data_IF_657950359338
#
_entry.id   IF_657950359338
#
_cell.length_a   1.000
_cell.length_b   1.000
_cell.length_c   1.000
_cell.angle_alpha   90.00
_cell.angle_beta   90.00
_cell.angle_gamma   90.00
#
_symmetry.space_group_name_H-M   'P 1'
#
loop_
_entity.id
_entity.type
_entity.pdbx_description
1 polymer ?
#
# COMPACT_ATOMS: atom_id res chain seq x y z
N UNK A 1 21.83 23.52 21.83
CA UNK A 1 21.02 22.66 22.33
C UNK A 1 19.66 22.23 21.54
N UNK A 2 19.75 21.23 21.28
CA UNK A 2 18.33 21.79 19.75
C UNK A 2 17.24 21.38 20.43
N UNK A 3 16.64 22.09 19.95
CA UNK A 3 15.38 22.72 20.63
C UNK A 3 14.32 21.61 19.78
N UNK A 4 13.41 21.79 18.97
CA UNK A 4 12.21 21.24 18.50
C UNK A 4 12.78 19.97 17.54
N UNK A 5 12.17 18.35 17.75
CA UNK A 5 12.21 17.70 16.75
C UNK A 5 10.91 18.13 15.58
N UNK A 6 11.50 18.52 14.05
CA UNK A 6 10.37 18.09 13.01
C UNK A 6 9.85 16.99 12.97
N UNK A 7 8.62 17.00 12.71
CA UNK A 7 7.79 15.65 12.01
C UNK A 7 7.33 16.38 11.03
N UNK A 8 7.55 14.78 9.90
CA UNK A 8 7.14 14.50 8.75
C UNK A 8 6.46 13.69 8.33
N UNK A 9 5.43 13.53 7.18
CA UNK A 9 4.94 13.12 6.10
C UNK A 9 5.95 12.55 5.21
N UNK A 10 6.49 11.01 5.32
CA UNK A 10 7.12 10.98 4.27
C UNK A 10 6.48 10.36 2.91
N UNK A 11 6.33 10.30 1.94
CA UNK A 11 5.53 9.06 0.77
C UNK A 11 6.60 8.81 -0.44
N UNK A 12 6.21 7.33 -0.28
CA UNK A 12 6.65 6.65 -1.25
C UNK A 12 6.26 5.69 -2.15
N UNK A 13 5.92 5.85 -3.74
CA UNK A 13 5.18 5.08 -4.19
C UNK A 13 5.58 4.08 -5.24
N UNK A 14 5.35 2.97 -5.44
CA UNK A 14 5.68 1.91 -6.49
C UNK A 14 4.35 1.49 -7.14
N UNK A 15 4.86 0.88 -8.46
CA UNK A 15 3.89 0.88 -9.77
C UNK A 15 4.33 -1.10 -9.82
N UNK A 16 3.09 -1.51 -10.25
CA UNK A 16 3.61 -2.57 -11.16
C UNK A 16 2.21 -3.06 -11.70
N UNK A 17 2.04 -3.94 -12.60
CA UNK A 17 0.94 -4.89 -13.47
C UNK A 17 0.37 -5.81 -12.34
N UNK A 18 -0.70 -5.94 -12.57
CA UNK A 18 -1.95 -7.06 -11.98
C UNK A 18 -3.33 -6.97 -12.30
N UNK A 19 -3.81 -7.82 -12.31
CA UNK A 19 -5.12 -8.29 -13.21
C UNK A 19 -6.40 -8.19 -11.63
N UNK A 20 -7.74 -8.13 -12.42
CA UNK A 20 -8.68 -8.09 -11.17
C UNK A 20 -9.70 -8.54 -11.69
N UNK A 21 -11.04 -9.34 -11.21
CA UNK A 21 -12.47 -9.17 -11.52
C UNK A 21 -13.31 -9.11 -10.25
N UNK A 22 -14.31 -8.68 -10.59
CA UNK A 22 -14.93 -8.51 -9.67
C UNK A 22 -16.25 -10.00 -9.86
N UNK A 23 -16.67 -10.43 -8.87
CA UNK A 23 -17.68 -11.58 -8.50
C UNK A 23 -18.91 -11.22 -9.16
N UNK A 24 -19.37 -9.88 -9.04
CA UNK A 24 -20.73 -9.60 -9.50
C UNK A 24 -20.77 -8.60 -10.45
N UNK A 25 -21.70 -8.13 -11.50
CA UNK A 25 -21.34 -6.93 -11.90
C UNK A 25 -21.38 -7.52 -13.43
N UNK A 26 -20.12 -6.69 -13.73
CA UNK A 26 -20.12 -6.68 -15.50
C UNK A 26 -19.12 -8.28 -15.73
N UNK A 27 -19.96 -9.07 -16.91
CA UNK A 27 -19.38 -10.23 -16.78
C UNK A 27 -17.74 -10.25 -17.07
N UNK A 28 -17.48 -9.38 -18.23
CA UNK A 28 -16.13 -9.45 -18.95
C UNK A 28 -15.14 -8.58 -17.83
N UNK A 29 -15.57 -8.47 -16.56
CA UNK A 29 -14.78 -7.97 -15.68
C UNK A 29 -12.97 -8.21 -15.32
N UNK A 30 -12.75 -9.35 -15.79
CA UNK A 30 -11.43 -9.53 -15.90
C UNK A 30 -10.71 -8.94 -16.37
N UNK A 31 -9.75 -8.15 -15.89
CA UNK A 31 -8.68 -7.13 -16.74
C UNK A 31 -8.17 -6.48 -15.86
N UNK A 32 -6.91 -5.94 -16.36
CA UNK A 32 -5.25 -5.93 -15.87
C UNK A 32 -5.03 -4.14 -15.69
N UNK A 33 -4.63 -3.56 -14.57
CA UNK A 33 -4.33 -2.01 -14.48
C UNK A 33 -2.45 -1.96 -14.55
N UNK A 34 -2.03 -0.99 -14.51
CA UNK A 34 -1.20 -0.56 -13.85
C UNK A 34 -1.28 0.50 -12.26
N UNK A 35 -1.22 -0.50 -11.56
CA UNK A 35 -1.49 -0.17 -10.56
C UNK A 35 -0.25 0.60 -9.58
N UNK A 36 -1.01 1.65 -8.93
CA UNK A 36 0.34 2.70 -7.90
C UNK A 36 0.09 2.71 -6.86
N UNK A 37 0.56 2.25 -6.17
CA UNK A 37 0.66 1.94 -4.56
C UNK A 37 1.43 3.44 -4.36
N UNK A 38 0.16 4.16 -3.41
CA UNK A 38 1.54 5.00 -1.99
C UNK A 38 1.21 4.82 -0.87
N UNK A 39 2.03 4.79 -0.10
CA UNK A 39 2.60 4.41 1.04
C UNK A 39 2.92 6.31 1.88
N UNK A 40 2.25 6.64 2.61
CA UNK A 40 2.51 7.72 3.74
C UNK A 40 2.95 7.21 5.42
N UNK A 41 3.91 7.48 5.69
CA UNK A 41 4.81 7.33 7.22
C UNK A 41 4.56 8.65 7.86
N UNK A 42 4.61 8.72 8.80
CA UNK A 42 4.66 10.07 9.45
C UNK A 42 5.18 9.77 11.11
N UNK A 43 6.48 10.46 11.47
CA UNK A 43 7.39 10.36 12.47
C UNK A 43 8.41 11.56 12.50
N UNK A 44 8.98 11.52 13.89
CA UNK A 44 10.20 12.98 13.76
C UNK A 44 10.86 12.67 13.04
N UNK A 45 12.06 13.16 12.37
CA UNK A 45 13.05 13.37 11.95
C UNK A 45 14.34 12.10 12.31
N UNK A 46 14.70 11.45 12.31
CA UNK A 46 15.88 11.19 13.25
C UNK A 46 16.89 11.72 13.10
N UNK A 47 17.13 11.90 14.40
CA UNK A 47 18.94 13.00 13.67
C UNK A 47 20.15 12.04 13.21
N UNK A 48 20.68 11.24 13.59
CA UNK A 48 21.06 10.90 12.74
C UNK A 48 21.28 9.62 11.10
N UNK A 49 20.35 9.75 10.92
CA UNK A 49 19.40 9.34 9.50
C UNK A 49 18.62 10.54 8.53
N UNK A 50 18.36 11.60 9.45
CA UNK A 50 17.84 12.90 8.93
C UNK A 50 16.63 12.49 8.45
N UNK A 51 16.13 11.39 8.73
CA UNK A 51 14.57 10.62 7.89
C UNK A 51 13.58 10.61 8.58
N UNK A 52 12.55 10.04 8.54
CA UNK A 52 11.65 9.86 8.98
C UNK A 52 11.54 8.67 9.35
N UNK A 53 12.17 7.66 8.26
CA UNK A 53 12.30 6.07 8.23
C UNK A 53 13.56 6.03 7.03
N UNK A 54 14.34 4.81 7.16
CA UNK A 54 15.43 4.80 6.29
C UNK A 54 14.73 4.11 4.85
N UNK A 55 15.21 4.62 3.86
CA UNK A 55 14.31 4.67 2.66
C UNK A 55 14.43 3.75 2.24
N UNK A 56 15.59 2.87 2.06
CA UNK A 56 15.90 1.28 1.75
C UNK A 56 15.29 0.65 2.86
N UNK A 57 14.38 0.71 3.97
CA UNK A 57 14.10 -0.13 5.14
C UNK A 57 12.63 0.09 4.10
N UNK A 58 11.88 0.87 3.51
CA UNK A 58 10.59 1.40 3.19
C UNK A 58 10.47 0.70 1.92
N UNK A 59 11.48 0.99 1.08
CA UNK A 59 11.58 0.03 -0.31
C UNK A 59 11.25 -1.33 -0.07
N UNK A 60 12.15 -1.79 0.88
CA UNK A 60 11.96 -3.47 0.72
C UNK A 60 10.75 -3.77 1.38
N UNK A 61 10.23 -2.81 2.28
CA UNK A 61 8.98 -3.43 3.09
C UNK A 61 7.65 -3.29 1.22
N UNK A 62 7.91 -2.24 0.80
CA UNK A 62 6.79 -2.54 -0.32
C UNK A 62 7.03 -3.43 -1.12
N UNK A 63 8.53 -3.62 -1.62
CA UNK A 63 8.67 -4.53 -2.66
C UNK A 63 8.40 -6.27 -2.37
N UNK A 64 8.68 -6.39 -0.50
CA UNK A 64 8.38 -7.82 -0.62
C UNK A 64 7.14 -7.87 0.20
N UNK A 65 6.51 -7.13 0.47
CA UNK A 65 4.81 -7.27 1.10
C UNK A 65 3.70 -6.95 -0.13
N UNK A 66 4.01 -6.35 -1.09
CA UNK A 66 3.20 -5.64 -2.14
C UNK A 66 3.81 -6.18 -3.49
N UNK A 67 4.70 -5.74 -4.05
CA UNK A 67 5.15 -5.72 -5.19
C UNK A 67 5.17 -7.47 -6.00
N UNK A 68 6.24 -7.87 -4.90
CA UNK A 68 6.81 -9.25 -5.38
C UNK A 68 5.86 -10.49 -5.02
N UNK A 69 4.73 -10.03 -4.30
CA UNK A 69 3.68 -11.17 -4.64
C UNK A 69 2.50 -10.59 -5.48
N UNK A 70 2.69 -9.29 -5.86
CA UNK A 70 1.12 -9.38 -7.09
C UNK A 70 1.85 -8.80 -8.56
N UNK A 71 3.15 -8.28 -8.79
CA UNK A 71 3.38 -7.76 -9.94
C UNK A 71 3.32 -9.18 -11.02
N UNK A 72 2.66 -8.81 -12.37
CA UNK A 72 2.75 -10.16 -13.57
C UNK A 72 1.23 -10.72 -13.17
N UNK A 73 0.61 -10.90 -11.47
CA UNK A 73 0.02 -11.46 -11.07
C UNK A 73 -2.00 -11.41 -11.30
N UNK A 74 -2.56 -12.34 -10.44
CA UNK A 74 -4.09 -12.07 -10.42
C UNK A 74 -4.26 -11.63 -9.08
N UNK A 75 -4.96 -10.52 -8.38
CA UNK A 75 -5.28 -10.64 -7.33
C UNK A 75 -6.91 -11.34 -6.57
N UNK A 76 -7.19 -12.00 -7.54
CA UNK A 76 -8.50 -12.35 -7.04
C UNK A 76 -7.26 -14.14 -6.39
N UNK A 77 -6.28 -14.45 -7.37
CA UNK A 77 -5.90 -15.56 -7.45
C UNK A 77 -4.83 -15.91 -5.84
N UNK A 78 -4.41 -14.31 -5.67
CA UNK A 78 -3.21 -14.31 -4.60
C UNK A 78 -3.53 -13.79 -3.57
N UNK A 79 -4.55 -13.12 -3.52
CA UNK A 79 -5.28 -12.75 -2.00
C UNK A 79 -6.34 -13.33 -1.79
N UNK A 80 -6.50 -13.99 -0.71
CA UNK A 80 -7.36 -14.81 -0.05
C UNK A 80 -8.97 -14.56 0.13
N UNK A 81 -8.89 -13.43 0.68
CA UNK A 81 -10.39 -12.77 0.64
C UNK A 81 -10.73 -12.46 -0.48
N UNK A 82 -10.18 -12.10 -1.70
CA UNK A 82 -10.97 -11.78 -3.21
C UNK A 82 -10.97 -12.95 -3.90
N UNK A 83 -9.96 -13.96 -3.55
CA UNK A 83 -10.49 -15.34 -4.18
C UNK A 83 -11.48 -15.93 -3.73
N UNK A 84 -12.00 -16.28 -2.34
CA UNK A 84 -13.13 -17.10 -1.59
C UNK A 84 -14.57 -15.65 -2.01
N UNK A 85 -13.89 -14.77 -2.26
CA UNK A 85 -15.23 -13.66 -2.77
C UNK A 85 -15.90 -12.91 -1.30
N UNK A 86 -14.96 -13.19 -0.61
CA UNK A 86 -15.55 -12.47 0.87
C UNK A 86 -15.29 -11.08 0.53
N UNK A 87 -14.55 -10.68 -0.21
CA UNK A 87 -14.30 -9.07 -0.50
C UNK A 87 -14.21 -9.24 -2.12
N UNK A 88 -14.70 -7.86 -2.59
CA UNK A 88 -14.61 -7.86 -3.92
C UNK A 88 -13.13 -6.99 -4.17
N UNK A 89 -12.12 -7.24 -4.92
CA UNK A 89 -10.71 -6.35 -5.35
C UNK A 89 -11.25 -4.77 -5.61
N UNK A 90 -11.55 -4.30 -4.79
CA UNK A 90 -12.72 -2.79 -5.08
C UNK A 90 -10.38 -2.21 -4.92
N UNK A 91 -10.25 -0.85 -5.13
CA UNK A 91 -9.27 0.59 -4.79
C UNK A 91 -9.12 -0.05 -3.24
N UNK A 92 -10.52 -0.01 -2.26
CA UNK A 92 -10.71 -0.11 -0.97
C UNK A 92 -10.00 -0.97 -0.40
N UNK A 93 -10.67 -2.10 -0.69
CA UNK A 93 -10.53 -3.32 0.07
C UNK A 93 -8.86 -3.99 -0.55
N UNK A 94 -8.44 -3.24 -1.60
CA UNK A 94 -6.82 -3.54 -1.70
C UNK A 94 -6.03 -2.46 -0.71
N UNK A 95 -6.21 -1.31 -0.76
CA UNK A 95 -5.48 -0.16 0.18
C UNK A 95 -5.85 -0.66 1.29
N UNK A 96 -7.05 -1.34 2.07
CA UNK A 96 -6.83 -1.71 3.70
C UNK A 96 -5.80 -3.16 3.70
N UNK A 97 -5.77 -3.96 2.45
CA UNK A 97 -5.16 -5.40 2.53
C UNK A 97 -3.47 -4.84 2.56
N UNK A 98 -3.35 -3.71 1.75
CA UNK A 98 -1.47 -3.24 1.84
C UNK A 98 -1.49 -2.71 3.05
N UNK A 99 -2.38 -2.06 3.63
CA UNK A 99 -1.90 -1.46 4.98
C UNK A 99 -1.84 -2.59 6.06
N UNK A 100 -2.74 -3.92 6.03
CA UNK A 100 -2.24 -4.82 6.88
C UNK A 100 -1.51 -5.68 6.93
N UNK A 101 -0.26 -5.44 5.85
CA UNK A 101 0.94 -6.02 5.52
C UNK A 101 1.98 -4.82 5.48
N UNK A 102 1.86 -3.78 5.54
CA UNK A 102 2.79 -2.89 5.33
C UNK A 102 3.16 -2.29 7.15
N UNK A 103 1.77 -2.15 8.06
CA UNK A 103 1.65 -1.83 9.13
C UNK A 103 2.68 -2.71 9.99
N UNK A 104 3.05 -3.80 10.30
CA UNK A 104 3.69 -4.55 10.96
C UNK A 104 5.05 -4.40 10.90
N UNK A 105 5.39 -3.84 9.58
CA UNK A 105 6.49 -4.14 9.13
C UNK A 105 7.64 -3.03 9.70
N UNK A 106 6.99 -1.75 9.93
CA UNK A 106 7.47 -0.46 10.13
C UNK A 106 8.10 -0.47 11.20
N UNK A 107 9.47 0.59 11.63
CA UNK A 107 9.90 0.50 12.55
C UNK A 107 8.43 1.27 13.62
N UNK A 108 9.07 1.27 15.05
CA UNK A 108 8.03 1.42 15.95
C UNK A 108 7.88 3.18 15.90
N UNK A 109 9.08 3.90 15.62
CA UNK A 109 8.85 5.27 15.27
C UNK A 109 8.82 5.57 13.92
N UNK A 110 7.83 4.81 13.53
CA UNK A 110 7.41 5.41 11.60
C UNK A 110 6.01 4.92 11.96
N UNK A 111 4.69 5.96 11.97
CA UNK A 111 3.74 5.47 11.80
C UNK A 111 3.17 5.32 10.50
N UNK A 112 2.40 4.58 9.98
CA UNK A 112 1.50 4.57 8.74
C UNK A 112 0.39 5.62 8.85
N UNK A 113 0.41 6.48 7.91
CA UNK A 113 -0.74 7.36 8.27
C UNK A 113 -1.53 7.02 6.92
N UNK A 114 -1.34 6.71 5.57
CA UNK A 114 -1.84 6.80 4.60
C UNK A 114 -1.78 5.47 3.56
N UNK A 115 -2.15 4.33 3.13
CA UNK A 115 -2.26 4.02 1.59
C UNK A 115 -3.19 3.90 0.94
N UNK A 116 -2.72 5.28 0.02
CA UNK A 116 -3.05 4.80 -1.18
C UNK A 116 -3.33 3.81 -2.57
N UNK A 117 -4.18 3.29 -2.86
CA UNK A 117 -3.95 2.59 -4.58
C UNK A 117 -4.80 2.95 -5.03
N UNK A 118 -4.41 3.24 -6.14
CA UNK A 118 -4.81 3.74 -7.86
C UNK A 118 -4.63 2.63 -9.08
N UNK A 119 -5.99 2.53 -9.39
CA UNK A 119 -5.71 1.45 -10.30
C UNK A 119 -5.72 2.12 -11.75
N UNK A 120 -6.17 3.22 -12.05
CA UNK A 120 -5.71 4.32 -13.04
C UNK A 120 -6.07 5.63 -12.40
N UNK A 121 -5.54 6.83 -13.35
CA UNK A 121 -5.58 8.07 -13.19
C UNK A 121 -6.47 8.68 -12.84
N UNK A 122 -7.41 7.84 -12.76
CA UNK A 122 -8.91 8.93 -12.47
C UNK A 122 -9.49 7.88 -11.25
N UNK A 123 -9.02 7.04 -10.59
CA UNK A 123 -9.72 6.15 -9.68
C UNK A 123 -8.71 5.68 -8.71
N UNK A 124 -8.59 6.37 -7.38
CA UNK A 124 -7.62 5.87 -5.86
C UNK A 124 -8.99 5.79 -5.04
N UNK A 125 -8.15 5.27 -4.13
CA UNK A 125 -8.63 4.91 -2.59
C UNK A 125 -7.47 5.25 -1.61
N UNK A 126 -7.90 5.53 -0.33
CA UNK A 126 -6.99 5.96 0.61
C UNK A 126 -7.27 5.09 1.90
N UNK A 127 -6.62 3.98 2.17
CA UNK A 127 -6.84 3.50 3.52
C UNK A 127 -6.16 4.43 4.50
N UNK A 128 -6.97 4.54 5.68
CA UNK A 128 -5.70 5.64 6.64
C UNK A 128 -6.51 5.06 8.14
N UNK A 129 -6.69 3.74 8.06
CA UNK A 129 -6.56 3.03 9.22
C UNK A 129 -7.38 1.71 9.17
N UNK A 130 -7.20 0.45 9.73
CA UNK A 130 -8.43 -0.67 10.01
C UNK A 130 -8.19 -0.77 11.51
N UNK A 131 -9.85 -1.00 11.65
CA UNK A 131 -9.97 -1.37 13.32
C UNK A 131 -9.46 -2.98 13.30
#
# INVERSE_FOLDING_TARGET
MSGQRAHCSLTRAISFHARHRYATGHPAADHGHLYRVEVTVRGGIDASRQAVVALDTLDAVLTEEVAQPLDGRHLNEVIREFASGEEQPTCEAFAAWCWRRIAPRLPADAQLERVRVAEDATLWADCTGVD
#
